data_IF_703646441283
#
_entry.id   IF_703646441283
#
_cell.length_a   1.000
_cell.length_b   1.000
_cell.length_c   1.000
_cell.angle_alpha   90.00
_cell.angle_beta   90.00
_cell.angle_gamma   90.00
#
_symmetry.space_group_name_H-M   'P 1'
#
loop_
_entity.id
_entity.type
_entity.pdbx_description
1 polymer ?
#
# COMPACT_ATOMS: atom_id res chain seq x y z
N UNK A 1 11.40 14.07 -2.85
CA UNK A 1 10.85 12.77 -2.77
C UNK A 1 10.24 12.13 -3.64
N UNK A 2 9.51 13.16 -4.31
CA UNK A 2 8.83 12.60 -5.59
C UNK A 2 9.34 11.67 -6.95
N UNK A 3 10.52 11.87 -7.11
CA UNK A 3 11.14 11.16 -7.86
C UNK A 3 11.30 9.50 -7.48
N UNK A 4 10.95 9.22 -6.02
CA UNK A 4 11.14 7.86 -5.30
C UNK A 4 9.55 7.85 -5.33
N UNK A 5 8.88 8.37 -5.33
CA UNK A 5 7.13 8.20 -4.61
C UNK A 5 6.55 8.07 -5.77
N UNK A 6 5.42 7.27 -6.08
CA UNK A 6 4.50 6.72 -7.01
C UNK A 6 3.23 7.37 -6.63
N UNK A 7 3.15 8.48 -6.86
CA UNK A 7 1.54 9.09 -6.67
C UNK A 7 0.39 8.65 -7.21
N UNK A 8 1.00 8.29 -8.65
CA UNK A 8 -0.31 7.18 -9.48
C UNK A 8 -0.65 5.79 -9.04
N UNK A 9 0.69 5.35 -8.15
CA UNK A 9 0.13 3.73 -7.00
C UNK A 9 -1.33 4.17 -6.42
N UNK A 10 -1.35 4.98 -5.96
CA UNK A 10 -1.97 5.39 -4.78
C UNK A 10 -3.57 4.73 -4.95
N UNK A 11 -4.85 4.40 -4.11
CA UNK A 11 -5.79 3.99 -4.50
C UNK A 11 -6.52 5.24 -5.21
N UNK A 12 -6.04 6.27 -4.26
CA UNK A 12 -7.12 8.04 -4.23
C UNK A 12 -6.83 8.51 -5.34
N UNK A 13 -5.46 8.23 -6.29
CA UNK A 13 -5.46 8.76 -7.51
C UNK A 13 -5.67 8.96 -8.98
N UNK A 14 -6.25 10.06 -9.25
CA UNK A 14 -6.36 10.08 -11.20
C UNK A 14 -6.34 9.18 -11.51
N UNK A 15 -5.10 8.43 -11.44
CA UNK A 15 -4.63 7.36 -12.28
C UNK A 15 -5.75 6.35 -12.12
N UNK A 16 -6.24 6.20 -11.21
CA UNK A 16 -7.11 5.18 -11.14
C UNK A 16 -8.48 5.61 -11.72
N UNK A 17 -8.96 6.09 -12.27
CA UNK A 17 -10.09 6.90 -13.20
C UNK A 17 -10.26 6.18 -14.59
N UNK A 18 -11.26 5.83 -15.03
CA UNK A 18 -12.40 5.75 -14.24
C UNK A 18 -12.16 4.32 -13.01
N UNK A 19 -12.49 4.53 -11.95
CA UNK A 19 -12.77 3.43 -10.76
C UNK A 19 -12.50 2.11 -11.07
N UNK A 20 -11.30 1.33 -11.09
CA UNK A 20 -12.07 0.00 -11.30
C UNK A 20 -12.20 -0.90 -10.14
N UNK A 21 -13.61 -0.46 -9.81
CA UNK A 21 -14.29 -1.07 -8.15
C UNK A 21 -15.06 -2.20 -9.40
N UNK A 22 -15.29 -2.94 -8.42
CA UNK A 22 -16.31 -4.43 -8.13
C UNK A 22 -17.58 -3.52 -8.19
N UNK A 23 -18.90 -3.92 -9.53
CA UNK A 23 -20.05 -3.65 -9.54
C UNK A 23 -20.67 -3.93 -8.54
N UNK A 24 -21.60 -2.75 -8.18
CA UNK A 24 -22.45 -3.39 -7.13
C UNK A 24 -23.16 -4.60 -6.94
N UNK A 25 -23.52 -4.79 -5.52
CA UNK A 25 -23.69 -5.96 -4.96
C UNK A 25 -23.12 -7.67 -5.69
N UNK A 26 -21.60 -7.41 -6.61
CA UNK A 26 -21.05 -8.53 -7.08
C UNK A 26 -19.91 -8.80 -5.59
N UNK A 27 -19.10 -9.59 -5.67
CA UNK A 27 -17.90 -10.03 -5.04
C UNK A 27 -18.17 -9.79 -3.44
N UNK A 28 -19.60 -9.85 -3.09
CA UNK A 28 -19.98 -9.92 -1.53
C UNK A 28 -19.39 -10.42 -0.71
N UNK A 29 -18.90 -11.51 -0.92
CA UNK A 29 -18.49 -13.02 0.18
C UNK A 29 -16.73 -12.67 0.13
N UNK A 30 -15.82 -12.31 -1.06
CA UNK A 30 -14.35 -12.12 -0.98
C UNK A 30 -14.52 -10.78 0.01
N UNK A 31 -15.10 -9.50 -0.56
CA UNK A 31 -15.04 -8.42 0.21
C UNK A 31 -15.26 -8.70 1.87
N UNK A 32 -16.40 -8.90 2.22
CA UNK A 32 -16.72 -9.40 3.29
C UNK A 32 -15.30 -10.02 4.24
N UNK A 33 -14.94 -11.38 3.43
CA UNK A 33 -13.76 -11.96 4.07
C UNK A 33 -12.66 -10.80 4.06
N UNK A 34 -12.51 -10.31 3.69
CA UNK A 34 -11.33 -9.20 3.62
C UNK A 34 -11.71 -8.36 4.71
N UNK A 35 -12.84 -7.67 4.74
CA UNK A 35 -13.17 -6.70 5.65
C UNK A 35 -13.00 -7.41 6.78
N UNK A 36 -13.45 -8.66 7.82
CA UNK A 36 -13.32 -9.35 8.14
C UNK A 36 -12.09 -9.78 8.87
N UNK A 37 -11.33 -9.77 7.89
CA UNK A 37 -9.82 -9.72 8.13
C UNK A 37 -9.26 -8.77 8.72
N UNK A 38 -9.12 -8.13 8.05
CA UNK A 38 -8.59 -6.42 8.78
C UNK A 38 -9.53 -5.93 9.85
N UNK A 39 -10.34 -6.34 10.37
CA UNK A 39 -10.66 -5.58 11.45
C UNK A 39 -10.58 -6.84 12.38
N UNK A 40 -10.16 -7.64 12.47
CA UNK A 40 -9.78 -8.95 13.00
C UNK A 40 -8.50 -8.72 14.16
N UNK A 41 -8.13 -8.00 15.46
CA UNK A 41 -6.99 -7.74 16.04
C UNK A 41 -6.69 -9.35 16.45
N UNK A 42 -7.16 -10.37 16.22
CA UNK A 42 -6.83 -11.44 17.04
C UNK A 42 -5.85 -12.53 15.89
N UNK A 43 -6.17 -12.01 14.45
CA UNK A 43 -5.42 -12.56 13.16
C UNK A 43 -3.65 -12.30 13.09
N UNK A 44 -3.17 -13.74 13.18
CA UNK A 44 -1.73 -13.76 12.64
C UNK A 44 -1.93 -13.90 11.47
N UNK A 45 -2.68 -13.70 10.35
CA UNK A 45 -1.98 -13.51 9.16
C UNK A 45 -1.43 -12.34 8.96
N UNK A 46 -0.41 -12.24 8.07
CA UNK A 46 0.30 -11.01 7.85
C UNK A 46 0.11 -10.65 6.42
N UNK A 47 -0.97 -11.57 5.33
CA UNK A 47 -1.30 -11.42 4.30
C UNK A 47 -2.20 -12.69 3.62
N UNK A 48 -2.85 -11.24 3.16
CA UNK A 48 -4.51 -11.82 2.69
C UNK A 48 -4.16 -12.38 1.06
N UNK A 49 -4.13 -13.36 0.72
CA UNK A 49 -3.85 -13.66 -0.83
C UNK A 49 -5.55 -13.97 -1.73
N UNK A 50 -5.82 -12.89 -2.31
CA UNK A 50 -6.94 -12.62 -3.39
C UNK A 50 -6.25 -13.29 -4.69
N UNK A 51 -6.61 -14.95 -5.20
CA UNK A 51 -6.00 -15.43 -6.40
C UNK A 51 -7.57 -15.91 -7.12
N UNK A 52 -7.22 -15.68 -8.34
CA UNK A 52 -8.05 -16.52 -9.20
C UNK A 52 -8.08 -16.10 -10.99
N UNK A 53 -8.61 -16.19 -12.00
CA UNK A 53 -8.72 -17.06 -13.22
C UNK A 53 -8.07 -15.16 -13.51
N UNK A 54 -7.12 -15.07 -15.27
CA UNK A 54 -7.14 -13.88 -15.57
C UNK A 54 -9.00 -13.12 -15.58
N UNK A 55 -8.77 -11.75 -15.71
CA UNK A 55 -10.11 -11.31 -15.99
C UNK A 55 -11.16 -11.18 -14.64
N UNK A 56 -10.96 -11.90 -13.56
CA UNK A 56 -11.82 -12.20 -12.48
C UNK A 56 -12.10 -10.65 -11.78
N UNK A 57 -11.68 -9.72 -11.89
CA UNK A 57 -11.68 -8.51 -11.38
C UNK A 57 -10.74 -8.83 -9.92
N UNK A 58 -9.68 -8.88 -9.68
CA UNK A 58 -8.98 -9.31 -8.52
C UNK A 58 -8.51 -7.83 -7.97
N UNK A 59 -7.95 -7.02 -9.09
CA UNK A 59 -7.49 -5.74 -9.36
C UNK A 59 -8.73 -4.65 -8.53
N UNK A 60 -10.33 -5.33 -9.14
CA UNK A 60 -11.43 -4.49 -8.55
C UNK A 60 -11.44 -4.21 -6.81
N UNK A 61 -11.30 -6.30 -7.09
CA UNK A 61 -11.62 -5.87 -5.62
C UNK A 61 -10.27 -5.34 -4.31
N UNK A 62 -9.19 -5.62 -5.12
CA UNK A 62 -8.37 -5.04 -4.13
C UNK A 62 -8.61 -3.09 -4.21
N UNK A 63 -9.06 -2.73 -4.93
CA UNK A 63 -9.55 -1.00 -5.44
C UNK A 63 -10.75 -0.80 -4.81
N UNK A 64 -11.97 -1.78 -4.45
CA UNK A 64 -13.40 -2.06 -3.47
C UNK A 64 -12.94 -1.12 -1.78
N UNK A 65 -12.09 -2.68 -1.72
CA UNK A 65 -11.31 -2.79 -0.10
C UNK A 65 -10.98 -1.14 0.12
N UNK A 66 -9.64 -0.76 -0.72
CA UNK A 66 -8.92 0.12 -0.52
C UNK A 66 -10.11 1.63 -0.12
N UNK A 67 -10.82 1.73 -1.39
CA UNK A 67 -11.95 2.72 -1.27
C UNK A 67 -12.64 2.59 0.08
N UNK A 68 -12.99 1.57 0.25
CA UNK A 68 -14.44 1.52 1.79
C UNK A 68 -14.02 1.24 2.84
N UNK A 69 -12.67 1.11 2.53
CA UNK A 69 -11.64 1.46 4.43
C UNK A 69 -11.36 2.60 4.51
N UNK A 70 -10.82 2.86 3.49
CA UNK A 70 -9.96 4.68 3.55
C UNK A 70 -8.78 4.30 4.49
N UNK A 71 -8.33 5.10 4.50
CA UNK A 71 -7.20 5.80 4.90
C UNK A 71 -6.86 5.07 6.51
N UNK A 72 -8.10 5.01 6.86
CA UNK A 72 -8.72 4.58 8.64
C UNK A 72 -7.56 3.26 8.75
N UNK A 73 -8.24 2.21 8.16
CA UNK A 73 -8.02 1.03 8.11
C UNK A 73 -6.93 0.44 7.03
N UNK A 74 -6.59 0.74 6.29
CA UNK A 74 -5.91 0.86 4.89
C UNK A 74 -4.76 2.34 4.56
N UNK A 75 -3.87 2.28 5.96
CA UNK A 75 -3.05 3.42 6.00
C UNK A 75 -2.24 3.73 4.60
N UNK A 76 -1.98 2.95 3.65
CA UNK A 76 -1.16 3.03 2.43
C UNK A 76 -1.73 1.45 1.34
N UNK A 77 -1.29 2.24 0.40
CA UNK A 77 -2.03 1.59 -1.00
C UNK A 77 -0.68 1.68 -1.94
N UNK A 78 -0.39 0.32 -2.98
CA UNK A 78 0.40 0.60 -4.15
C UNK A 78 -0.34 -0.72 -5.06
N UNK A 79 -0.41 -0.03 -6.41
CA UNK A 79 -1.94 -0.55 -7.53
C UNK A 79 -0.55 -0.79 -8.63
N UNK A 80 0.31 -1.99 -9.06
CA UNK A 80 1.07 -1.63 -9.88
C UNK A 80 -0.04 -1.88 -11.10
N UNK A 81 0.62 -1.57 -12.39
CA UNK A 81 0.24 -1.08 -13.66
C UNK A 81 1.30 -1.37 -15.20
N UNK A 82 1.63 -2.33 -15.66
CA UNK A 82 2.71 -2.56 -16.74
C UNK A 82 3.14 -1.27 -17.34
N UNK A 83 1.82 -0.74 -17.71
CA UNK A 83 2.38 0.54 -18.62
C UNK A 83 2.21 1.61 -18.33
N UNK A 84 2.66 2.02 -17.28
CA UNK A 84 2.83 3.34 -16.21
C UNK A 84 4.28 3.04 -15.38
N UNK A 85 5.15 3.79 -16.08
CA UNK A 85 6.90 3.76 -15.53
C UNK A 85 7.11 4.00 -14.00
N UNK A 86 5.71 4.91 -13.65
CA UNK A 86 5.84 4.68 -11.98
C UNK A 86 4.94 3.60 -11.28
N UNK A 87 4.21 2.69 -11.96
CA UNK A 87 3.28 2.12 -11.58
C UNK A 87 4.04 0.87 -11.68
N UNK A 88 5.47 0.25 -12.67
CA UNK A 88 5.95 -0.67 -12.80
C UNK A 88 7.17 -0.70 -12.24
N UNK A 89 7.71 0.51 -11.13
CA UNK A 89 8.92 0.41 -10.68
C UNK A 89 8.58 -0.09 -9.52
N UNK A 90 9.14 -1.54 -9.35
CA UNK A 90 9.10 -2.23 -7.43
C UNK A 90 9.99 -1.55 -6.86
N UNK A 91 10.85 -0.34 -6.87
CA UNK A 91 11.89 0.22 -5.86
C UNK A 91 10.96 1.41 -5.36
N UNK A 92 9.92 2.12 -6.24
CA UNK A 92 9.29 2.94 -5.63
C UNK A 92 8.24 2.57 -4.32
N UNK A 93 7.59 1.13 -4.49
CA UNK A 93 7.12 0.30 -3.40
C UNK A 93 7.06 0.98 -2.21
N UNK A 94 8.56 0.44 -1.53
CA UNK A 94 8.41 0.93 -0.51
C UNK A 94 8.56 2.14 0.28
N UNK A 95 8.82 2.79 -0.45
CA UNK A 95 9.01 4.48 -0.51
C UNK A 95 7.81 5.03 -0.36
N UNK A 96 6.88 4.28 -1.23
CA UNK A 96 5.58 5.30 -1.71
C UNK A 96 4.33 4.94 -0.70
N UNK A 97 4.78 3.50 0.01
CA UNK A 97 4.22 2.91 1.04
C UNK A 97 4.60 3.68 2.46
N UNK A 98 5.46 3.90 2.18
CA UNK A 98 6.67 4.67 3.35
C UNK A 98 5.84 6.50 3.60
N UNK A 99 5.43 6.58 2.33
CA UNK A 99 5.03 8.35 2.59
C UNK A 99 3.65 8.46 2.86
N UNK A 100 3.12 7.07 2.39
CA UNK A 100 1.60 6.99 2.62
C UNK A 100 1.05 6.69 4.34
N UNK A 101 1.88 6.10 4.94
CA UNK A 101 2.25 6.16 6.31
C UNK A 101 2.25 6.96 7.20
N UNK A 102 3.39 7.99 6.57
CA UNK A 102 4.15 9.38 7.24
C UNK A 102 2.80 10.01 7.33
N UNK A 103 2.11 9.72 6.56
CA UNK A 103 0.28 11.13 6.72
C UNK A 103 -0.48 10.42 7.33
N UNK A 104 -0.59 8.77 7.00
CA UNK A 104 -1.86 8.42 8.19
C UNK A 104 -1.50 7.71 9.28
N UNK A 105 -0.22 7.93 9.99
CA UNK A 105 -0.17 7.31 11.10
C UNK A 105 0.96 8.17 11.24
N UNK A 106 0.37 9.24 12.75
CA UNK A 106 1.82 10.17 13.04
C UNK A 106 2.96 9.49 13.63
N UNK A 107 2.91 8.57 14.77
CA UNK A 107 4.17 7.43 15.18
C UNK A 107 4.86 7.01 13.88
N UNK A 108 5.06 7.04 13.20
CA UNK A 108 5.72 6.91 11.88
C UNK A 108 6.13 7.60 11.13
N UNK A 109 5.36 8.67 10.93
CA UNK A 109 6.56 9.90 10.67
C UNK A 109 7.60 10.43 11.07
N UNK A 110 7.88 10.44 12.13
CA UNK A 110 9.27 10.79 13.17
C UNK A 110 10.48 9.99 12.88
N UNK A 111 9.68 8.60 12.57
CA UNK A 111 11.06 7.08 12.97
C UNK A 111 11.26 7.63 11.19
N UNK A 112 10.14 7.46 10.30
CA UNK A 112 11.16 7.95 8.59
C UNK A 112 11.47 9.43 8.68
N UNK A 113 11.25 10.49 9.11
CA UNK A 113 12.18 11.52 9.26
C UNK A 113 13.71 11.05 9.95
N UNK A 114 13.74 10.64 10.92
CA UNK A 114 15.05 10.29 11.52
C UNK A 114 16.05 9.48 10.24
N UNK A 115 15.19 8.43 9.71
CA UNK A 115 16.21 7.52 9.57
C UNK A 115 16.37 8.17 7.86
N UNK A 116 15.59 9.33 7.25
CA UNK A 116 15.89 9.88 6.32
C UNK A 116 17.48 11.01 6.58
N UNK A 117 17.17 11.25 7.87
CA UNK A 117 18.30 12.16 8.84
C UNK A 117 19.26 11.62 8.27
N UNK A 118 19.38 10.29 9.45
CA UNK A 118 20.74 9.74 9.74
C UNK A 118 20.86 9.06 7.96
N UNK A 119 20.39 8.42 6.92
CA UNK A 119 20.62 8.20 5.60
C UNK A 119 19.59 8.55 4.63
N UNK A 120 20.40 9.68 4.07
CA UNK A 120 19.75 10.31 3.01
C UNK A 120 19.69 9.47 1.99
N UNK A 121 20.36 8.65 1.63
CA UNK A 121 20.83 7.73 0.50
C UNK A 121 19.50 6.48 0.62
N UNK A 122 18.73 6.72 1.64
CA UNK A 122 17.38 4.95 1.53
C UNK A 122 16.73 4.88 0.24
N UNK A 123 16.33 6.13 -0.02
CA UNK A 123 15.40 5.77 -1.15
C UNK A 123 16.09 5.47 -2.70
N UNK A 124 16.93 5.54 -2.45
CA UNK A 124 18.00 5.08 -3.35
C UNK A 124 18.38 3.75 -3.45
N UNK A 125 18.33 3.19 -2.10
CA UNK A 125 18.83 1.99 -2.25
C UNK A 125 17.60 0.43 -2.60
N UNK A 126 18.39 -0.43 -2.48
CA UNK A 126 17.24 -1.91 -3.26
C UNK A 126 16.45 -1.90 -2.62
N UNK A 127 15.22 -2.67 -2.99
CA UNK A 127 14.19 -2.90 -2.29
C UNK A 127 14.14 -3.49 -0.82
N UNK A 128 15.17 -4.41 -0.50
CA UNK A 128 15.45 -5.40 0.36
C UNK A 128 15.73 -4.32 1.45
N UNK A 129 16.79 -3.32 1.38
CA UNK A 129 17.31 -2.29 2.49
C UNK A 129 16.53 -1.18 2.83
N UNK A 130 15.49 -1.11 2.11
CA UNK A 130 14.43 0.56 2.38
C UNK A 130 13.21 -0.46 3.43
N UNK A 131 12.56 -1.85 3.08
CA UNK A 131 11.96 -2.32 4.06
C UNK A 131 12.26 -2.40 5.37
N UNK A 132 13.59 -2.70 5.57
CA UNK A 132 13.96 -3.10 6.99
C UNK A 132 14.29 -1.49 7.53
N UNK A 133 14.65 -0.91 6.72
CA UNK A 133 14.91 0.63 7.68
C UNK A 133 13.67 1.37 7.88
N UNK A 134 12.88 1.32 7.16
CA UNK A 134 11.80 2.78 6.92
C UNK A 134 10.63 1.93 7.79
N UNK A 135 10.27 0.64 7.91
CA UNK A 135 9.44 0.04 8.16
C UNK A 135 9.52 -1.17 9.63
N UNK A 136 10.89 -1.97 10.09
CA UNK A 136 10.50 -2.62 10.29
C UNK A 136 11.94 -2.22 11.65
N UNK A 137 12.46 -0.89 11.57
CA UNK A 137 13.45 -0.47 12.75
C UNK A 137 12.68 -0.66 14.17
N UNK A 138 12.84 -1.49 14.22
CA UNK A 138 12.64 -1.34 16.10
C UNK A 138 13.17 -0.36 17.22
N UNK A 139 11.98 0.15 17.88
CA UNK A 139 12.14 0.82 19.03
C UNK A 139 13.28 -0.33 19.63
N UNK A 140 14.61 1.38 19.73
CA UNK A 140 15.55 -0.23 20.45
C UNK A 140 15.05 0.87 21.92
N UNK A 141 15.27 -0.20 23.26
CA UNK A 141 14.57 0.18 24.63
C UNK A 141 14.75 0.86 25.19
#
# INVERSE_FOLDING_TARGET
MEKYVSFTAQFDSSAQDPERICHPGTRQNVLKRMKDWIDDPSSTESIFWVHGPVGAGKSAIAQTIAQSCGRQKVPATFFFFRSDSGRNDGNKLFTTLAYQLAFSIPAIKDHIAQSLHERPDLPTKALKHNLTILLLSRSSP
#
